data_IF_243867986327
#
_entry.id   IF_243867986327
#
_cell.length_a   1.000
_cell.length_b   1.000
_cell.length_c   1.000
_cell.angle_alpha   90.00
_cell.angle_beta   90.00
_cell.angle_gamma   90.00
#
_symmetry.space_group_name_H-M   'P 1'
#
loop_
_entity.id
_entity.type
_entity.pdbx_description
1 polymer ?
#
# COMPACT_ATOMS: atom_id res chain seq x y z
N UNK A 1 -53.47 -37.91 40.30
CA UNK A 1 -53.35 -37.02 40.93
C UNK A 1 -51.92 -36.50 41.02
N UNK A 2 -51.42 -35.42 40.75
CA UNK A 2 -50.39 -34.22 41.02
C UNK A 2 -48.99 -34.95 41.46
N UNK A 3 -47.99 -34.31 40.26
CA UNK A 3 -46.88 -32.65 40.36
C UNK A 3 -46.40 -32.87 41.69
N UNK A 4 -45.41 -32.99 42.08
CA UNK A 4 -44.10 -32.03 40.83
C UNK A 4 -43.11 -31.73 41.63
N UNK A 5 -41.86 -31.54 40.74
CA UNK A 5 -40.81 -31.20 40.61
C UNK A 5 -39.90 -30.99 42.19
N UNK A 6 -38.68 -31.27 42.49
CA UNK A 6 -37.53 -30.48 42.63
C UNK A 6 -36.08 -30.83 42.68
N UNK A 7 -35.55 -29.71 41.91
CA UNK A 7 -34.32 -30.46 41.62
C UNK A 7 -32.99 -29.93 42.61
N UNK A 8 -31.69 -30.34 42.62
CA UNK A 8 -31.06 -29.48 42.16
C UNK A 8 -29.35 -30.12 41.72
N UNK A 9 -29.38 -29.70 40.24
CA UNK A 9 -28.63 -28.42 39.79
C UNK A 9 -27.39 -28.66 40.18
N UNK A 10 -26.67 -29.44 39.47
CA UNK A 10 -24.91 -30.04 39.40
C UNK A 10 -24.69 -30.21 38.32
N UNK A 11 -23.67 -29.22 37.75
CA UNK A 11 -22.99 -29.44 36.74
C UNK A 11 -22.74 -27.75 36.31
N UNK A 12 -22.67 -27.04 36.37
CA UNK A 12 -21.20 -25.60 36.61
C UNK A 12 -20.59 -25.81 34.63
N UNK A 13 -21.12 -26.12 33.66
CA UNK A 13 -20.60 -26.05 32.42
C UNK A 13 -19.82 -24.45 32.39
N UNK A 14 -18.30 -24.62 33.00
CA UNK A 14 -17.69 -23.75 32.58
C UNK A 14 -17.43 -23.89 30.62
N UNK A 15 -18.42 -23.10 30.36
CA UNK A 15 -17.85 -22.24 28.77
C UNK A 15 -16.98 -21.67 29.03
N UNK A 16 -16.13 -22.40 28.70
CA UNK A 16 -14.86 -21.64 28.17
C UNK A 16 -14.87 -21.45 26.88
N UNK A 17 -14.94 -20.13 27.01
CA UNK A 17 -15.35 -19.24 25.46
C UNK A 17 -14.06 -19.33 25.11
N UNK A 18 -13.42 -20.52 24.28
CA UNK A 18 -12.07 -20.34 23.22
C UNK A 18 -12.05 -18.94 22.89
N UNK A 19 -11.21 -18.19 22.93
CA UNK A 19 -10.74 -16.87 21.74
C UNK A 19 -10.24 -17.31 19.95
N UNK A 20 -11.33 -17.14 19.55
CA UNK A 20 -11.29 -17.84 18.18
C UNK A 20 -10.56 -16.57 17.27
N UNK A 21 -9.60 -16.65 17.53
CA UNK A 21 -7.93 -16.14 16.83
C UNK A 21 -8.17 -16.26 15.36
N UNK A 22 -9.04 -16.41 14.92
CA UNK A 22 -9.33 -17.15 12.94
C UNK A 22 -9.15 -15.75 12.26
N UNK A 23 -8.73 -14.57 12.77
CA UNK A 23 -8.24 -13.14 11.53
C UNK A 23 -6.85 -12.90 11.11
N UNK A 24 -5.62 -13.91 12.36
CA UNK A 24 -4.55 -13.21 11.38
C UNK A 24 -4.32 -14.40 10.31
N UNK A 25 -4.81 -15.97 10.23
CA UNK A 25 -5.25 -16.93 9.14
C UNK A 25 -5.70 -16.01 7.99
N UNK A 26 -6.91 -16.10 7.89
CA UNK A 26 -7.85 -15.03 6.61
C UNK A 26 -7.01 -14.24 6.44
N UNK A 27 -6.07 -12.74 6.53
CA UNK A 27 -5.32 -11.64 6.89
C UNK A 27 -4.42 -12.53 6.01
N UNK A 28 -3.54 -13.34 6.48
CA UNK A 28 -2.36 -13.85 5.46
C UNK A 28 -2.77 -13.99 4.29
N UNK A 29 -3.99 -14.94 4.15
CA UNK A 29 -4.15 -15.28 2.94
C UNK A 29 -4.64 -14.63 1.84
N UNK A 30 -5.37 -13.16 2.35
CA UNK A 30 -5.93 -12.35 1.04
C UNK A 30 -4.98 -11.65 0.72
N UNK A 31 -3.93 -11.07 1.57
CA UNK A 31 -2.85 -10.84 1.44
C UNK A 31 -1.63 -11.60 0.23
N UNK A 32 -1.26 -12.92 1.05
CA UNK A 32 -0.49 -13.65 -0.19
C UNK A 32 -1.39 -13.84 -1.56
N UNK A 33 -2.13 -14.04 -1.57
CA UNK A 33 -3.28 -14.37 -2.70
C UNK A 33 -3.07 -13.13 -3.97
N UNK A 34 -3.64 -12.00 -3.61
CA UNK A 34 -3.61 -10.79 -3.78
C UNK A 34 -1.66 -10.21 -4.34
N UNK A 35 -1.21 -10.71 -3.46
CA UNK A 35 0.41 -9.69 -4.28
C UNK A 35 1.26 -10.94 -4.92
N UNK A 36 0.62 -12.21 -5.01
CA UNK A 36 1.81 -13.14 -5.75
C UNK A 36 1.78 -13.04 -6.99
N UNK A 37 1.02 -12.40 -8.19
CA UNK A 37 1.98 -11.93 -9.42
C UNK A 37 1.74 -10.16 -9.21
N UNK A 38 2.47 -9.41 -8.16
CA UNK A 38 2.23 -8.23 -8.11
C UNK A 38 4.06 -7.93 -8.67
N UNK A 39 4.24 -7.05 -9.44
CA UNK A 39 5.94 -6.53 -9.86
C UNK A 39 6.84 -6.97 -8.67
N UNK A 40 6.54 -6.79 -7.57
CA UNK A 40 7.61 -6.97 -6.43
C UNK A 40 6.64 -7.57 -5.62
N UNK A 41 6.12 -9.20 -5.79
CA UNK A 41 5.34 -9.85 -4.51
C UNK A 41 6.19 -9.99 -2.76
N UNK A 42 6.98 -10.11 -3.07
CA UNK A 42 7.96 -10.43 -1.19
C UNK A 42 8.36 -8.94 -0.77
N UNK A 43 7.90 -7.51 -1.23
CA UNK A 43 7.71 -6.58 -0.41
C UNK A 43 6.08 -6.15 -0.19
N UNK A 44 5.38 -6.46 -1.46
CA UNK A 44 3.82 -6.48 -1.29
C UNK A 44 3.30 -7.48 0.03
N UNK A 45 3.56 -8.56 -0.09
CA UNK A 45 3.20 -9.26 1.05
C UNK A 45 3.60 -8.63 2.87
N UNK A 46 5.07 -8.69 2.52
CA UNK A 46 5.89 -7.89 3.50
C UNK A 46 5.39 -7.03 4.38
N UNK A 47 4.89 -5.93 3.87
CA UNK A 47 4.48 -4.77 3.81
C UNK A 47 2.95 -5.25 4.56
N UNK A 48 2.01 -5.55 3.67
CA UNK A 48 0.93 -5.49 3.82
C UNK A 48 0.64 -6.55 4.89
N UNK A 49 1.58 -7.44 5.02
CA UNK A 49 0.91 -9.08 6.68
C UNK A 49 1.34 -7.90 7.76
N UNK A 50 2.32 -6.66 7.53
CA UNK A 50 2.84 -6.01 8.53
C UNK A 50 1.83 -4.38 9.15
N UNK A 51 0.80 -4.29 8.35
CA UNK A 51 0.11 -3.11 8.17
C UNK A 51 -0.85 -2.86 9.73
N UNK A 52 -0.84 -2.13 10.19
CA UNK A 52 -1.64 -2.12 11.60
C UNK A 52 -2.53 -0.88 11.56
N UNK A 53 -3.08 -0.63 10.49
CA UNK A 53 -4.10 0.39 10.45
C UNK A 53 -5.44 -0.46 10.11
N UNK A 54 -6.33 0.15 8.90
CA UNK A 54 -7.41 -0.48 8.91
C UNK A 54 -7.33 -2.09 9.09
N UNK A 55 -8.15 -2.46 9.29
CA UNK A 55 -8.57 -4.46 8.99
C UNK A 55 -8.65 -4.21 7.58
N UNK A 56 -8.39 -4.95 6.70
CA UNK A 56 -7.96 -5.52 5.37
C UNK A 56 -9.24 -6.55 5.43
N UNK A 57 -10.25 -6.21 4.49
CA UNK A 57 -11.42 -7.65 4.70
C UNK A 57 -11.51 -7.72 3.43
N UNK A 58 -11.34 -6.77 2.06
CA UNK A 58 -12.24 -6.35 0.73
C UNK A 58 -10.77 -5.95 0.14
N UNK A 59 -10.79 -6.74 -1.24
CA UNK A 59 -9.43 -5.88 -2.32
C UNK A 59 -9.56 -4.67 -2.11
N UNK A 60 -10.54 -3.81 -1.92
CA UNK A 60 -10.14 -2.34 -1.75
C UNK A 60 -9.71 -1.61 -0.49
N UNK A 61 -9.89 -2.50 0.45
CA UNK A 61 -9.19 -2.41 1.61
C UNK A 61 -7.54 -2.54 1.38
N UNK A 62 -7.73 -3.76 0.87
CA UNK A 62 -6.17 -3.57 0.51
C UNK A 62 -4.73 -2.88 -0.54
N UNK A 63 -6.27 -2.35 -1.60
CA UNK A 63 -5.10 -1.32 -2.36
C UNK A 63 -5.32 0.20 -1.40
N UNK A 64 -6.10 0.46 -0.75
CA UNK A 64 -6.13 1.46 0.36
C UNK A 64 -4.62 1.49 1.66
N UNK A 65 -4.50 0.08 2.08
CA UNK A 65 -3.60 0.14 2.60
C UNK A 65 -2.32 -0.25 1.90
N UNK A 66 -2.23 -0.58 0.61
CA UNK A 66 -1.23 -0.29 -0.46
C UNK A 66 -0.33 1.46 -0.05
N UNK A 67 -1.61 1.82 -1.00
CA UNK A 67 -1.26 3.15 -1.14
C UNK A 67 -1.13 4.30 0.16
N UNK A 68 -1.28 4.10 1.39
CA UNK A 68 -1.06 4.56 2.79
C UNK A 68 0.06 4.23 3.17
N UNK A 69 0.78 2.54 3.07
CA UNK A 69 1.92 2.45 3.20
C UNK A 69 3.17 2.90 1.90
N UNK A 70 2.82 3.20 0.67
CA UNK A 70 3.36 4.04 0.25
C UNK A 70 3.79 5.35 0.42
N UNK A 71 2.17 6.37 0.44
CA UNK A 71 2.68 7.81 0.94
C UNK A 71 3.33 7.93 1.93
N UNK A 72 3.57 7.26 3.05
CA UNK A 72 3.74 6.93 4.38
C UNK A 72 5.83 6.81 4.08
N UNK A 73 5.82 6.05 3.22
CA UNK A 73 7.19 5.55 2.65
C UNK A 73 7.88 6.94 2.00
N UNK A 74 7.18 7.69 1.11
CA UNK A 74 7.13 8.36 0.14
C UNK A 74 7.57 9.70 0.97
N UNK A 75 7.16 10.11 2.41
CA UNK A 75 7.07 11.21 3.33
C UNK A 75 8.29 10.81 3.91
N UNK A 76 8.65 9.56 4.64
CA UNK A 76 9.82 9.37 5.21
C UNK A 76 11.07 9.36 3.80
N UNK A 77 10.82 9.07 3.01
CA UNK A 77 12.28 9.51 2.00
C UNK A 77 12.19 10.96 1.82
N UNK A 78 10.90 12.12 1.31
CA UNK A 78 11.11 13.08 1.11
C UNK A 78 11.85 13.80 2.67
N UNK A 79 11.56 13.69 3.78
CA UNK A 79 12.52 13.60 4.63
C UNK A 79 13.47 13.53 5.32
N UNK A 80 14.16 12.33 4.68
CA UNK A 80 15.45 11.60 4.19
C UNK A 80 16.00 13.10 3.03
N UNK A 81 15.60 12.88 2.25
CA UNK A 81 15.99 13.75 0.82
C UNK A 81 16.68 15.19 1.45
N UNK A 82 15.71 15.77 2.70
CA UNK A 82 15.84 17.14 3.18
C UNK A 82 16.86 17.33 4.30
N UNK A 83 17.60 15.98 4.79
CA UNK A 83 18.15 16.17 5.34
C UNK A 83 19.75 15.54 5.10
N UNK A 84 19.93 15.19 3.93
CA UNK A 84 21.09 14.78 3.04
C UNK A 84 22.52 16.03 2.91
N UNK A 85 22.98 15.69 3.45
CA UNK A 85 24.11 16.32 3.09
C UNK A 85 24.69 16.59 1.57
N UNK A 86 24.57 17.60 0.99
CA UNK A 86 25.25 18.03 -0.62
C UNK A 86 26.36 18.60 -0.26
N UNK A 87 27.65 18.23 -1.39
CA UNK A 87 28.65 18.47 -1.30
C UNK A 87 29.00 19.48 -2.57
N UNK A 88 28.27 19.60 -3.36
CA UNK A 88 27.81 20.34 -4.56
C UNK A 88 26.38 20.98 -5.25
N UNK A 89 26.93 22.17 -6.23
CA UNK A 89 25.74 22.99 -6.80
C UNK A 89 24.73 21.83 -7.35
N UNK A 90 25.84 20.61 -8.21
CA UNK A 90 25.00 19.78 -8.78
C UNK A 90 24.19 18.47 -8.05
N UNK A 91 24.73 18.15 -7.11
CA UNK A 91 23.63 17.46 -5.67
C UNK A 91 23.06 18.39 -5.27
N UNK A 92 23.15 19.46 -4.73
CA UNK A 92 21.95 20.47 -4.39
C UNK A 92 21.02 20.72 -5.13
N UNK A 93 21.37 20.69 -6.58
CA UNK A 93 19.72 21.02 -7.30
C UNK A 93 19.38 19.41 -7.71
N UNK A 94 20.17 18.25 -7.65
CA UNK A 94 19.25 17.01 -7.97
C UNK A 94 18.53 16.73 -6.76
N UNK A 95 18.78 17.33 -5.44
CA UNK A 95 18.18 17.22 -4.10
C UNK A 95 17.18 18.04 -4.38
N UNK A 96 17.00 19.22 -4.59
CA UNK A 96 15.81 19.91 -4.57
C UNK A 96 14.85 19.42 -5.84
N UNK A 97 15.65 19.40 -6.47
CA UNK A 97 13.93 18.63 -8.03
C UNK A 97 13.54 17.42 -7.52
N UNK A 98 14.42 16.23 -6.90
CA UNK A 98 14.04 14.91 -6.30
C UNK A 98 12.79 15.64 -5.16
N UNK A 99 13.10 16.55 -4.31
CA UNK A 99 12.38 16.76 -3.34
C UNK A 99 11.04 17.37 -3.68
N UNK A 100 10.68 17.79 -4.75
CA UNK A 100 9.46 18.49 -5.57
C UNK A 100 9.00 17.28 -6.32
N UNK A 101 9.93 16.68 -6.80
CA UNK A 101 9.25 14.79 -7.82
C UNK A 101 8.54 14.45 -6.47
N UNK A 102 9.02 14.07 -5.18
CA UNK A 102 8.29 13.50 -3.92
C UNK A 102 7.20 13.95 -3.58
N UNK A 103 7.18 15.27 -3.53
CA UNK A 103 5.89 16.49 -3.19
C UNK A 103 4.93 15.78 -4.29
N UNK A 104 4.71 16.16 -5.50
CA UNK A 104 3.80 15.38 -6.66
C UNK A 104 3.33 14.41 -6.18
N UNK A 105 4.07 13.19 -6.27
CA UNK A 105 4.06 11.74 -5.79
C UNK A 105 2.53 11.49 -4.80
N UNK A 106 3.39 12.08 -3.97
CA UNK A 106 2.33 12.46 -2.32
C UNK A 106 1.27 12.88 -2.46
N UNK A 107 1.28 13.59 -3.36
CA UNK A 107 -0.15 14.46 -3.97
C UNK A 107 -1.22 13.65 -4.37
N UNK A 108 -0.40 12.90 -5.73
CA UNK A 108 -1.38 11.88 -6.37
C UNK A 108 -1.78 10.62 -6.04
N UNK A 109 -0.58 9.97 -4.86
CA UNK A 109 -1.02 9.30 -3.98
C UNK A 109 -2.29 9.77 -2.68
N UNK A 110 -2.39 10.91 -2.55
CA UNK A 110 -3.13 11.63 -1.76
C UNK A 110 -4.84 11.86 -2.34
N UNK A 111 -4.94 11.83 -3.71
CA UNK A 111 -5.81 11.29 -4.45
C UNK A 111 -6.32 10.91 -4.39
N UNK A 112 -5.07 9.65 -4.94
CA UNK A 112 -5.73 8.02 -5.49
C UNK A 112 -6.32 7.44 -4.20
N UNK A 113 -5.78 7.73 -2.65
CA UNK A 113 -6.51 7.10 -1.59
C UNK A 113 -7.63 7.81 -1.50
N UNK A 114 -8.06 9.22 -1.58
CA UNK A 114 -9.12 9.72 -1.53
C UNK A 114 -10.26 9.38 -2.48
N UNK A 115 -9.71 8.54 -3.55
CA UNK A 115 -11.01 8.39 -4.86
C UNK A 115 -11.20 6.82 -4.39
N UNK A 116 -10.18 6.20 -3.44
CA UNK A 116 -10.45 4.88 -3.15
C UNK A 116 -11.41 4.62 -2.03
N UNK A 117 -11.17 5.69 -1.22
CA UNK A 117 -12.46 5.49 0.04
C UNK A 117 -13.67 5.85 -0.98
N UNK A 118 -13.70 6.79 -1.82
CA UNK A 118 -15.14 7.09 -2.71
C UNK A 118 -15.70 6.00 -4.11
N UNK A 119 -14.69 5.06 -3.94
CA UNK A 119 -14.97 4.08 -4.56
C UNK A 119 -16.13 3.35 -5.04
N UNK A 120 -16.71 3.04 -5.91
CA UNK A 120 -18.27 2.72 -5.84
C UNK A 120 -18.70 1.57 -6.94
N UNK A 121 -19.44 0.78 -6.69
CA UNK A 121 -19.77 0.07 -8.49
C UNK A 121 -20.63 1.18 -8.74
N UNK A 122 -20.90 0.88 -10.28
CA UNK A 122 -22.14 1.46 -11.05
C UNK A 122 -21.23 2.46 -11.70
N UNK A 123 -22.12 3.26 -12.42
CA UNK A 123 -21.74 4.43 -13.78
C UNK A 123 -20.28 5.35 -13.40
N UNK A 124 -20.06 5.57 -12.00
CA UNK A 124 -18.79 5.96 -11.91
C UNK A 124 -17.47 5.48 -11.86
N UNK A 125 -17.78 4.05 -11.62
CA UNK A 125 -16.76 3.27 -11.35
C UNK A 125 -15.22 3.25 -12.45
N UNK A 126 -15.99 3.34 -13.64
CA UNK A 126 -14.63 3.35 -14.73
C UNK A 126 -14.39 4.17 -14.75
N UNK A 127 -14.53 5.45 -14.88
CA UNK A 127 -13.67 7.20 -14.16
C UNK A 127 -13.03 6.97 -13.39
N UNK A 128 -13.39 6.51 -11.81
CA UNK A 128 -13.27 6.05 -11.13
C UNK A 128 -11.52 5.76 -10.80
N UNK A 129 -11.68 4.28 -11.32
CA UNK A 129 -10.51 3.45 -11.92
C UNK A 129 -9.70 4.19 -12.59
N UNK A 130 -9.53 4.96 -13.78
CA UNK A 130 -8.85 5.78 -14.72
C UNK A 130 -8.34 6.70 -13.87
N UNK A 131 -9.03 7.33 -13.39
CA UNK A 131 -8.08 8.72 -12.32
C UNK A 131 -7.27 7.81 -11.34
N UNK A 132 -7.45 6.64 -10.69
CA UNK A 132 -6.41 5.92 -9.40
C UNK A 132 -5.30 5.46 -10.73
N UNK A 133 -6.01 4.82 -11.54
CA UNK A 133 -4.89 4.29 -12.57
C UNK A 133 -3.82 6.01 -12.98
N UNK A 134 -4.28 6.80 -13.42
CA UNK A 134 -3.21 8.03 -14.07
C UNK A 134 -2.13 8.40 -12.57
N UNK A 135 -2.95 9.12 -11.53
CA UNK A 135 -2.88 9.51 -10.23
C UNK A 135 -1.55 8.73 -10.12
N UNK A 136 -1.58 6.96 -9.99
CA UNK A 136 -0.89 6.15 -9.29
C UNK A 136 0.26 6.02 -9.95
N UNK A 137 -0.08 5.92 -11.60
CA UNK A 137 1.05 5.99 -12.50
C UNK A 137 2.06 7.36 -12.70
N UNK A 138 1.51 8.52 -12.64
CA UNK A 138 2.28 9.62 -12.37
C UNK A 138 2.83 9.55 -11.17
N UNK A 139 2.40 9.22 -9.77
CA UNK A 139 3.19 9.30 -8.56
C UNK A 139 4.51 8.18 -9.21
N UNK A 140 4.54 7.24 -9.74
CA UNK A 140 5.98 6.14 -10.53
C UNK A 140 6.53 6.92 -11.24
N UNK A 141 6.13 7.59 -12.19
CA UNK A 141 6.81 8.60 -12.66
C UNK A 141 7.46 9.67 -12.48
N UNK A 142 6.91 10.31 -11.63
CA UNK A 142 7.66 11.09 -10.58
C UNK A 142 8.86 10.16 -9.62
N UNK A 143 8.53 9.48 -9.14
CA UNK A 143 10.20 8.66 -8.72
C UNK A 143 10.95 8.46 -9.57
N UNK A 144 10.78 7.92 -10.43
CA UNK A 144 11.33 7.42 -11.50
C UNK A 144 12.28 8.88 -12.20
N UNK A 145 11.64 10.00 -12.58
CA UNK A 145 12.08 11.26 -12.48
C UNK A 145 13.19 11.80 -11.71
N UNK A 146 12.90 11.43 -10.38
CA UNK A 146 14.13 12.00 -9.12
C UNK A 146 14.92 11.15 -9.53
N UNK A 147 15.05 9.75 -9.63
CA UNK A 147 16.02 8.86 -9.51
C UNK A 147 16.82 9.29 -10.99
N UNK A 148 16.08 9.88 -11.96
CA UNK A 148 17.05 10.15 -13.16
C UNK A 148 17.62 11.33 -13.00
N UNK A 149 17.56 12.25 -12.35
CA UNK A 149 17.92 13.92 -11.76
C UNK A 149 19.35 13.14 -10.93
N UNK A 150 19.89 11.92 -10.78
CA UNK A 150 21.18 11.46 -10.24
C UNK A 150 22.20 10.30 -10.67
N UNK A 151 21.41 10.65 -11.93
CA UNK A 151 22.18 9.74 -12.88
C UNK A 151 23.81 10.05 -13.25
N UNK A 152 24.18 11.97 -13.33
CA UNK A 152 25.16 11.91 -13.06
C UNK A 152 25.57 12.59 -11.90
N UNK A 153 25.52 11.80 -10.90
CA UNK A 153 26.15 11.84 -9.91
C UNK A 153 26.45 10.49 -9.19
N UNK A 154 27.58 10.39 -8.11
CA UNK A 154 28.12 9.50 -7.61
C UNK A 154 28.50 9.32 -6.70
N UNK A 155 28.63 8.33 -6.02
CA UNK A 155 29.38 8.09 -4.74
C UNK A 155 28.07 7.82 -3.47
N UNK A 156 27.90 8.13 -2.26
CA UNK A 156 27.42 7.57 -0.90
C UNK A 156 25.66 8.63 -1.19
N UNK A 157 25.53 9.83 -2.00
CA UNK A 157 24.92 10.38 -1.79
C UNK A 157 23.51 9.66 -2.83
N UNK A 158 24.25 9.49 -4.41
CA UNK A 158 23.88 8.95 -5.09
C UNK A 158 22.61 7.21 -4.32
N UNK A 159 23.88 6.57 -4.08
CA UNK A 159 23.57 5.09 -3.32
C UNK A 159 22.28 5.06 -2.34
N UNK A 160 22.51 6.05 -1.65
CA UNK A 160 21.21 6.38 -0.19
C UNK A 160 20.21 6.92 -1.11
N UNK A 161 20.06 7.79 -1.83
CA UNK A 161 18.68 8.19 -2.72
C UNK A 161 18.08 6.86 -3.73
N UNK A 162 18.78 6.62 -4.54
CA UNK A 162 18.86 5.36 -5.50
C UNK A 162 17.87 4.02 -4.36
N UNK A 163 18.77 3.76 -2.84
CA UNK A 163 17.81 2.78 -2.30
C UNK A 163 16.15 3.31 -1.36
N UNK A 164 16.08 5.04 -1.26
CA UNK A 164 15.12 5.47 -1.09
C UNK A 164 13.90 5.01 -1.87
N UNK A 165 14.41 5.78 -2.76
CA UNK A 165 13.34 5.95 -3.81
C UNK A 165 13.13 4.72 -5.15
N UNK A 166 13.69 3.71 -5.22
CA UNK A 166 13.67 3.01 -5.42
C UNK A 166 12.90 1.84 -4.75
N UNK A 167 12.79 1.99 -3.22
CA UNK A 167 11.69 1.45 -2.01
C UNK A 167 10.34 2.39 -2.08
N UNK A 168 10.46 3.28 -2.06
CA UNK A 168 8.91 4.39 -2.33
C UNK A 168 8.59 3.62 -4.46
N UNK A 169 9.24 3.16 -5.13
CA UNK A 169 8.79 2.95 -6.55
C UNK A 169 7.81 2.07 -6.91
N UNK A 170 8.94 0.41 -6.12
CA UNK A 170 8.30 -0.99 -5.74
C UNK A 170 6.97 -0.94 -4.97
N UNK A 171 6.92 0.04 -4.24
CA UNK A 171 5.69 -0.23 -3.18
C UNK A 171 4.66 0.84 -4.04
N UNK A 172 4.49 1.76 -4.93
CA UNK A 172 3.65 2.41 -5.91
C UNK A 172 3.69 1.49 -6.81
N UNK A 173 4.28 0.69 -7.68
CA UNK A 173 4.06 -0.32 -8.61
C UNK A 173 2.97 -1.48 -8.14
N UNK A 174 3.32 -1.84 -6.81
CA UNK A 174 2.67 -2.77 -6.47
C UNK A 174 1.25 -2.27 -5.73
N UNK A 175 0.72 -0.94 -5.32
CA UNK A 175 -0.33 -0.39 -5.12
C UNK A 175 -0.68 -0.18 -6.67
N UNK A 176 -0.64 0.49 -8.01
CA UNK A 176 -1.15 0.02 -9.00
C UNK A 176 -1.39 -0.92 -8.70
N UNK A 177 -0.85 -1.92 -9.06
CA UNK A 177 -1.12 -3.63 -9.90
C UNK A 177 -2.43 -3.75 -8.65
N UNK A 178 -2.54 -3.41 -7.35
CA UNK A 178 -3.70 -3.84 -6.66
C UNK A 178 -5.01 -3.32 -7.00
N UNK A 179 -4.88 -1.85 -7.32
CA UNK A 179 -5.85 -1.23 -7.59
C UNK A 179 -6.06 -1.57 -9.40
N UNK A 180 -5.75 -1.92 -9.82
CA UNK A 180 -5.84 -2.99 -11.15
C UNK A 180 -6.70 -3.69 -11.23
N UNK A 181 -6.32 -4.72 -10.07
CA UNK A 181 -6.99 -5.74 -9.68
C UNK A 181 -8.96 -5.40 -9.46
N UNK A 182 -9.04 -4.39 -8.92
CA UNK A 182 -10.26 -3.74 -8.79
C UNK A 182 -11.56 -3.76 -9.51
N UNK A 183 -10.73 -4.07 -10.91
CA UNK A 183 -11.62 -4.13 -12.33
C UNK A 183 -11.39 -5.43 -12.84
N UNK A 184 -13.07 -5.77 -12.86
CA UNK A 184 -12.33 -7.37 -13.34
C UNK A 184 -12.27 -7.76 -14.86
N UNK A 185 -12.49 -6.63 -14.93
CA UNK A 185 -12.43 -6.64 -17.06
C UNK A 185 -10.61 -6.35 -16.96
N UNK A 186 -9.94 -5.94 -16.17
CA UNK A 186 -8.79 -6.23 -16.31
C UNK A 186 -8.22 -7.68 -15.59
N UNK A 187 -8.48 -7.93 -14.89
CA UNK A 187 -8.44 -9.68 -14.27
C UNK A 187 -8.28 -10.27 -15.60
N UNK A 188 -8.68 -10.56 -16.99
CA UNK A 188 -9.15 -11.65 -18.00
C UNK A 188 -7.87 -11.29 -18.91
N UNK A 189 -6.46 -10.44 -18.43
CA UNK A 189 -5.45 -10.08 -19.25
C UNK A 189 -4.72 -10.47 -18.95
N UNK A 190 -3.69 -11.70 -18.97
CA UNK A 190 -2.50 -12.23 -18.67
C UNK A 190 -1.39 -11.21 -18.16
N UNK A 191 -1.00 -10.76 -17.25
CA UNK A 191 0.02 -10.06 -17.17
C UNK A 191 1.82 -10.91 -17.55
N UNK A 192 2.12 -10.50 -18.30
CA UNK A 192 3.64 -10.53 -18.80
C UNK A 192 4.67 -11.13 -18.08
#
# INVERSE_FOLDING_TARGET
>A
MMKTLLLPLFLLHLISSIPTSSSSSSVSDIVRSSCVHASYPTICIRTLSSYSGSAINTPQDLAQAAVKITLSRAHKASGFLSQVKEESKREKRALSDCIEQMGDSMEELSKSLSELKHLRRGNAFKWQMSNLETWVSAALTNEDTCLDGFKEIDGKLRSDVKRKITNVARLTSNALYLINRLDDSRNKIPHP
#
